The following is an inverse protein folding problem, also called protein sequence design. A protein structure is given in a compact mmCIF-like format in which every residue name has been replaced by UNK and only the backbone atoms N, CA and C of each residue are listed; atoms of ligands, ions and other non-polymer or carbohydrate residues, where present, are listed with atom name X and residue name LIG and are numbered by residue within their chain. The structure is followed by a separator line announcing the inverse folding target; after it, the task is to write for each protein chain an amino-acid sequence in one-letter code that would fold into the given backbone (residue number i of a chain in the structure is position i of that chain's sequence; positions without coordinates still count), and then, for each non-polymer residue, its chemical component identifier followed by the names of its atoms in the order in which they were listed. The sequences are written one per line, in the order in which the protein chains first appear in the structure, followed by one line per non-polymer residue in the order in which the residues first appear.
data_IF_962654866221
#
_entry.id   IF_962654866221
#
_cell.length_a   1.000
_cell.length_b   1.000
_cell.length_c   1.000
_cell.angle_alpha   90.00
_cell.angle_beta   90.00
_cell.angle_gamma   90.00
#
_symmetry.space_group_name_H-M   'P 1'
#
loop_
_entity.id
_entity.type
_entity.pdbx_description
1 polymer ?
#
# COMPACT_ATOMS: atom_id res chain seq x y z
N UNK A 1 23.66 -18.91 31.99
CA UNK A 1 23.08 -19.04 30.66
C UNK A 1 21.13 -19.08 30.76
N UNK A 2 20.72 -19.26 32.14
CA UNK A 2 19.13 -18.95 32.40
C UNK A 2 19.28 -17.58 32.03
N UNK A 3 19.49 -16.32 32.66
CA UNK A 3 19.28 -14.97 32.36
C UNK A 3 19.33 -14.69 31.01
N UNK A 4 19.77 -15.36 29.88
CA UNK A 4 19.92 -14.69 28.89
C UNK A 4 18.52 -15.51 28.22
N UNK A 5 18.01 -16.46 28.51
CA UNK A 5 17.07 -17.57 27.73
C UNK A 5 15.69 -16.45 29.21
N UNK A 6 16.00 -15.92 29.76
CA UNK A 6 14.80 -15.37 30.85
C UNK A 6 14.60 -13.60 29.67
N UNK A 7 15.90 -13.32 29.59
CA UNK A 7 15.77 -11.78 28.44
C UNK A 7 14.99 -12.03 27.35
N UNK A 8 15.29 -13.50 26.98
CA UNK A 8 15.10 -13.58 25.15
C UNK A 8 13.70 -13.57 25.65
N UNK A 9 12.82 -14.82 26.33
CA UNK A 9 11.60 -14.83 26.54
C UNK A 9 10.48 -13.57 26.77
N UNK A 10 11.33 -12.25 27.75
CA UNK A 10 10.63 -11.20 28.11
C UNK A 10 10.52 -10.07 26.64
N UNK A 11 12.00 -10.58 25.93
CA UNK A 11 11.68 -9.30 24.56
C UNK A 11 10.89 -9.91 23.78
N UNK A 12 10.72 -10.97 23.34
CA UNK A 12 9.72 -12.08 22.91
C UNK A 12 8.17 -11.74 22.95
N UNK A 13 8.09 -11.85 24.32
CA UNK A 13 6.46 -11.47 24.63
C UNK A 13 6.27 -10.20 24.45
N UNK A 14 7.30 -9.08 24.85
CA UNK A 14 7.11 -7.73 24.44
C UNK A 14 6.47 -7.31 22.74
N UNK A 15 7.42 -8.03 21.75
CA UNK A 15 7.40 -7.85 20.85
C UNK A 15 5.90 -8.86 20.42
N UNK A 16 5.68 -9.57 20.76
CA UNK A 16 4.18 -10.32 20.72
C UNK A 16 3.03 -9.68 21.41
N UNK A 17 2.96 -9.03 22.18
CA UNK A 17 2.52 -7.94 22.88
C UNK A 17 2.35 -6.90 21.89
N UNK A 18 3.60 -5.94 21.04
CA UNK A 18 3.31 -5.21 20.67
C UNK A 18 2.73 -5.28 19.24
N UNK A 19 3.08 -6.25 18.59
CA UNK A 19 2.20 -7.01 17.45
C UNK A 19 1.12 -7.15 17.46
N UNK A 20 0.48 -7.57 18.35
CA UNK A 20 -0.58 -7.77 18.98
C UNK A 20 -1.55 -6.48 19.16
N UNK A 21 -1.10 -5.80 19.97
CA UNK A 21 -1.80 -4.33 20.00
C UNK A 21 -1.88 -3.11 18.17
N UNK A 22 -0.78 -3.47 17.70
CA UNK A 22 -0.65 -2.86 16.66
C UNK A 22 -1.57 -3.39 15.19
N UNK A 23 -2.44 -4.68 15.88
CA UNK A 23 -3.21 -5.10 14.61
C UNK A 23 -4.01 -4.50 14.93
N UNK A 24 -4.68 -3.98 12.87
CA UNK A 24 -5.71 -2.81 12.62
C UNK A 24 -7.02 -2.90 13.62
N UNK A 25 -7.63 -3.78 13.80
CA UNK A 25 -8.94 -4.37 14.48
C UNK A 25 -8.98 -3.65 16.16
N UNK A 26 -7.80 -3.26 16.67
CA UNK A 26 -7.58 -2.51 17.86
C UNK A 26 -7.15 -1.23 17.96
N UNK A 27 -6.22 -0.91 16.58
CA UNK A 27 -5.71 0.47 16.71
C UNK A 27 -6.58 1.60 16.77
N UNK A 28 -6.87 2.06 17.83
CA UNK A 28 -7.76 3.37 17.74
C UNK A 28 -6.95 4.83 17.41
N UNK A 29 -6.38 4.66 16.26
CA UNK A 29 -5.92 5.44 15.84
C UNK A 29 -6.92 6.69 15.35
N UNK A 30 -7.71 7.91 15.95
CA UNK A 30 -8.26 8.79 16.04
C UNK A 30 -7.91 9.10 15.15
N UNK A 31 -8.63 9.10 13.62
CA UNK A 31 -8.26 10.26 12.15
C UNK A 31 -9.16 11.39 12.38
N UNK A 32 -8.07 12.33 13.12
CA UNK A 32 -8.64 13.48 12.59
C UNK A 32 -9.33 13.56 11.37
N UNK A 33 -10.55 14.62 11.60
CA UNK A 33 -11.38 14.80 10.30
C UNK A 33 -10.60 16.07 9.82
N UNK A 34 -10.27 15.86 8.51
CA UNK A 34 -9.32 16.50 7.85
C UNK A 34 -10.34 17.91 7.35
N UNK A 35 -9.90 19.18 7.05
CA UNK A 35 -10.57 20.11 6.14
C UNK A 35 -10.30 19.63 4.91
N UNK A 36 -11.73 20.20 4.28
CA UNK A 36 -11.59 20.61 2.93
C UNK A 36 -10.28 20.77 1.99
N UNK A 37 -9.66 21.91 2.61
CA UNK A 37 -8.86 22.92 2.06
C UNK A 37 -7.24 21.71 2.23
N UNK A 38 -6.74 21.27 3.37
CA UNK A 38 -6.10 20.19 3.88
C UNK A 38 -5.80 19.19 2.43
N UNK A 39 -4.37 19.14 2.47
CA UNK A 39 -3.60 18.14 0.80
C UNK A 39 -3.48 16.84 1.90
N UNK A 40 -3.23 15.52 1.20
CA UNK A 40 -3.37 14.19 1.76
C UNK A 40 -2.58 13.88 0.51
N UNK A 41 -0.99 13.60 1.30
CA UNK A 41 0.14 12.75 0.19
C UNK A 41 -0.43 11.12 0.04
N UNK A 42 -0.45 10.78 -1.45
CA UNK A 42 -1.26 9.37 -1.59
C UNK A 42 -0.51 8.15 -1.98
N UNK A 43 0.23 7.62 -1.70
CA UNK A 43 0.80 6.64 -2.25
C UNK A 43 -0.42 5.10 -3.36
N UNK A 44 -0.03 4.85 -3.97
CA UNK A 44 -0.73 3.48 -5.16
C UNK A 44 0.08 3.15 -5.72
N UNK A 45 0.16 1.76 -5.24
CA UNK A 45 0.44 0.49 -5.83
C UNK A 45 -0.30 0.01 -6.88
N UNK A 46 0.65 -0.08 -8.50
CA UNK A 46 0.12 0.13 -9.65
C UNK A 46 0.38 -1.58 -10.08
N UNK A 47 -0.02 -2.12 -9.73
CA UNK A 47 -0.10 -3.92 -9.73
C UNK A 47 -0.23 -4.17 -11.46
N UNK A 48 0.82 -5.08 -11.78
CA UNK A 48 1.16 -4.99 -13.37
C UNK A 48 -0.88 -5.70 -13.85
N UNK A 49 -0.70 -5.09 -15.19
CA UNK A 49 -1.73 -5.74 -16.06
C UNK A 49 -3.18 -4.73 -15.99
N UNK A 50 -4.14 -5.65 -15.45
CA UNK A 50 -5.17 -5.34 -15.47
C UNK A 50 -5.66 -4.71 -13.99
N UNK A 51 -4.77 -4.86 -12.79
CA UNK A 51 -4.54 -4.02 -11.40
C UNK A 51 -4.38 -3.06 -11.75
N UNK A 52 -3.61 -2.84 -12.47
CA UNK A 52 -2.97 -1.78 -12.87
C UNK A 52 -4.42 -0.18 -13.61
N UNK A 53 -4.63 -1.22 -14.47
CA UNK A 53 -6.34 -0.60 -15.37
C UNK A 53 -7.03 -0.37 -13.70
N UNK A 54 -7.50 -1.10 -13.08
CA UNK A 54 -8.36 -0.90 -11.44
C UNK A 54 -8.00 0.29 -11.07
N UNK A 55 -6.86 0.35 -10.66
CA UNK A 55 -6.08 1.24 -9.87
C UNK A 55 -5.98 2.74 -10.30
N UNK A 56 -5.62 2.75 -11.96
CA UNK A 56 -5.89 4.24 -12.70
C UNK A 56 -7.59 4.88 -12.74
N UNK A 57 -8.57 3.87 -13.22
CA UNK A 57 -9.57 4.17 -12.50
C UNK A 57 -9.89 5.00 -11.55
N UNK A 58 -9.82 4.00 -10.51
CA UNK A 58 -10.11 4.59 -9.43
C UNK A 58 -9.53 5.92 -8.98
N UNK A 59 -8.17 6.41 -9.55
CA UNK A 59 -7.44 7.51 -9.77
C UNK A 59 -7.96 8.67 -10.36
N UNK A 60 -8.42 7.93 -11.39
CA UNK A 60 -9.45 9.43 -12.27
C UNK A 60 -10.44 9.74 -11.86
N UNK A 61 -10.93 9.24 -10.32
CA UNK A 61 -12.31 9.78 -10.25
C UNK A 61 -11.88 10.44 -8.98
N UNK A 62 -10.77 10.51 -8.09
CA UNK A 62 -10.01 11.62 -7.32
C UNK A 62 -9.71 12.59 -7.44
N UNK A 63 -9.44 14.17 -6.99
CA UNK A 63 -9.19 15.26 -6.89
C UNK A 63 -7.72 15.15 -6.82
N UNK A 64 -7.30 15.50 -7.69
CA UNK A 64 -5.59 15.54 -7.57
C UNK A 64 -4.86 16.91 -6.98
N UNK A 65 -5.94 17.91 -6.18
CA UNK A 65 -5.35 18.93 -5.59
C UNK A 65 -5.59 18.31 -4.08
N UNK A 66 -6.59 17.89 -3.97
CA UNK A 66 -6.58 17.55 -2.29
C UNK A 66 -5.54 16.66 -2.22
N UNK A 67 -5.44 15.47 -2.81
CA UNK A 67 -4.65 14.06 -3.11
C UNK A 67 -3.03 14.52 -3.56
N UNK A 68 -1.93 15.18 -2.64
CA UNK A 68 -0.97 15.72 -3.35
C UNK A 68 -0.02 15.78 -1.70
N UNK A 69 1.55 15.14 -2.13
CA UNK A 69 2.10 14.48 -3.41
C UNK A 69 1.67 13.53 -3.99
N UNK A 70 1.68 12.73 -4.73
CA UNK A 70 1.24 11.75 -5.45
C UNK A 70 2.47 11.03 -5.74
N UNK A 71 2.34 9.63 -5.34
CA UNK A 71 3.65 8.32 -5.21
C UNK A 71 3.00 7.41 -5.99
N UNK A 72 3.67 6.77 -7.74
CA UNK A 72 3.18 6.00 -8.01
C UNK A 72 4.04 4.62 -7.84
N UNK A 73 3.73 3.72 -6.91
CA UNK A 73 4.68 2.32 -6.76
C UNK A 73 4.46 1.44 -8.34
N UNK A 74 5.60 0.88 -9.17
CA UNK A 74 5.34 0.44 -10.09
C UNK A 74 6.21 -0.78 -9.88
N UNK A 75 6.07 -1.87 -10.44
CA UNK A 75 6.81 -3.37 -10.64
C UNK A 75 8.04 -2.97 -11.26
N UNK A 76 9.00 -3.91 -11.33
CA UNK A 76 9.70 -3.75 -12.42
C UNK A 76 9.54 -4.40 -13.47
N UNK A 77 10.12 -4.01 -15.27
CA UNK A 77 9.68 -4.69 -15.76
C UNK A 77 8.29 -4.30 -16.52
N UNK A 78 7.56 -3.21 -15.67
CA UNK A 78 6.60 -2.80 -16.07
C UNK A 78 5.98 -1.45 -16.83
N UNK A 79 6.43 -0.97 -17.93
CA UNK A 79 7.17 0.14 -18.15
C UNK A 79 5.33 0.78 -18.91
N UNK A 80 4.73 -0.04 -18.85
CA UNK A 80 2.91 0.28 -19.35
C UNK A 80 2.38 1.14 -18.28
N UNK A 81 2.47 0.19 -17.26
CA UNK A 81 1.95 1.13 -16.42
C UNK A 81 2.77 2.13 -15.72
N UNK A 82 4.01 2.37 -16.01
CA UNK A 82 4.34 3.93 -15.82
C UNK A 82 4.21 5.02 -16.68
N UNK A 83 3.40 4.48 -18.66
CA UNK A 83 3.32 5.28 -19.20
C UNK A 83 1.31 5.47 -18.94
N UNK A 84 1.09 4.53 -18.72
CA UNK A 84 -0.50 4.98 -18.17
C UNK A 84 -0.77 5.83 -17.16
N UNK A 85 0.41 6.13 -15.94
CA UNK A 85 0.49 6.73 -14.87
C UNK A 85 0.74 8.17 -15.42
N UNK A 86 1.36 8.49 -16.59
CA UNK A 86 1.93 9.48 -16.68
C UNK A 86 0.96 10.28 -18.05
N UNK A 87 0.06 9.76 -19.03
CA UNK A 87 -1.09 9.81 -19.34
C UNK A 87 -1.89 9.94 -18.49
N UNK A 88 -2.64 9.68 -17.66
CA UNK A 88 -3.36 10.24 -16.18
C UNK A 88 -3.04 11.63 -15.83
N UNK A 89 -2.08 11.63 -15.32
CA UNK A 89 -1.48 12.87 -14.77
C UNK A 89 -1.79 13.90 -15.90
N UNK A 90 -1.07 14.04 -17.13
CA UNK A 90 -1.00 14.72 -18.44
C UNK A 90 -2.63 15.17 -18.77
N UNK A 91 -3.19 14.08 -18.95
CA UNK A 91 -4.96 14.12 -18.72
C UNK A 91 -5.64 15.18 -17.80
N UNK A 92 -5.24 15.08 -16.36
CA UNK A 92 -5.89 16.13 -15.60
C UNK A 92 -5.03 17.17 -15.19
N UNK A 93 -3.95 17.01 -16.00
CA UNK A 93 -2.74 18.82 -16.14
C UNK A 93 -3.26 19.24 -17.14
N UNK A 94 -3.88 18.96 -18.31
CA UNK A 94 -4.45 19.59 -19.32
C UNK A 94 -5.60 20.28 -19.23
N UNK A 95 -6.66 19.73 -18.07
CA UNK A 95 -7.84 20.11 -17.77
C UNK A 95 -7.71 21.46 -16.36
N UNK A 96 -5.90 21.31 -16.35
CA UNK A 96 -5.38 22.85 -15.40
C UNK A 96 -4.89 23.93 -15.75
N UNK A 97 -5.57 24.91 -16.00
CA UNK A 97 -4.96 25.98 -16.80
C UNK A 97 -3.92 27.16 -15.58
N UNK A 98 -2.74 26.64 -15.12
CA UNK A 98 -1.95 26.82 -14.14
C UNK A 98 -0.37 25.81 -14.14
N UNK A 99 0.56 26.55 -14.82
CA UNK A 99 1.61 26.27 -15.08
C UNK A 99 2.51 26.47 -14.01
N UNK A 100 2.12 25.87 -13.10
CA UNK A 100 3.53 25.95 -12.03
C UNK A 100 4.78 25.22 -12.69
N UNK A 101 5.67 26.51 -12.96
CA UNK A 101 7.11 25.86 -13.35
C UNK A 101 7.93 25.66 -11.79
N UNK A 102 7.75 23.98 -11.81
CA UNK A 102 7.88 23.61 -11.09
C UNK A 102 8.05 21.78 -10.70
N UNK A 103 8.97 21.05 -10.39
CA UNK A 103 9.02 19.55 -10.19
C UNK A 103 7.62 19.52 -10.39
N UNK A 104 7.24 17.68 -10.98
CA UNK A 104 6.25 17.11 -11.54
C UNK A 104 5.79 17.20 -10.16
N UNK A 105 3.91 17.23 -9.88
CA UNK A 105 3.38 16.75 -8.88
C UNK A 105 2.93 15.57 -8.38
N UNK A 106 3.68 14.67 -8.73
CA UNK A 106 3.97 12.84 -8.71
C UNK A 106 5.54 12.67 -8.94
N UNK A 107 5.58 11.60 -8.02
CA UNK A 107 6.77 11.08 -8.21
C UNK A 107 6.43 9.19 -8.90
N UNK A 108 7.45 9.20 -9.45
CA UNK A 108 6.97 7.23 -10.11
C UNK A 108 8.40 6.58 -9.01
N UNK A 109 8.47 5.23 -8.79
CA UNK A 109 8.73 4.76 -7.58
C UNK A 109 8.83 3.22 -8.78
N UNK A 110 10.13 2.88 -8.61
CA UNK A 110 10.25 1.45 -9.50
C UNK A 110 10.28 0.29 -8.15
N UNK A 111 9.73 -0.82 -8.17
CA UNK A 111 10.24 -1.38 -6.87
C UNK A 111 10.44 -3.00 -7.52
N UNK A 112 11.32 -4.27 -7.38
CA UNK A 112 11.28 -5.34 -7.93
C UNK A 112 10.11 -6.19 -7.55
N UNK A 113 9.72 -6.80 -8.22
CA UNK A 113 8.74 -8.03 -8.08
C UNK A 113 8.65 -8.94 -7.51
N UNK A 114 8.09 -9.55 -6.82
CA UNK A 114 8.17 -10.31 -5.16
C UNK A 114 7.96 -11.87 -6.13
N UNK A 115 7.71 -12.01 -6.85
CA UNK A 115 7.39 -13.58 -7.96
C UNK A 115 7.28 -12.75 -9.28
N UNK A 116 8.02 -13.55 -10.09
CA UNK A 116 8.11 -13.30 -11.44
C UNK A 116 6.63 -14.48 -12.27
N UNK A 117 6.40 -14.28 -13.33
CA UNK A 117 5.83 -14.80 -13.95
C UNK A 117 6.32 -16.36 -14.38
N UNK A 118 5.20 -17.51 -14.04
CA UNK A 118 6.10 -18.94 -14.21
C UNK A 118 7.18 -19.22 -12.95
N UNK A 119 7.17 -18.90 -11.95
CA UNK A 119 8.78 -19.00 -11.14
C UNK A 119 7.96 -20.06 -10.33
N UNK A 120 9.16 -20.61 -10.08
CA UNK A 120 8.55 -22.03 -8.83
C UNK A 120 8.51 -21.47 -7.86
N UNK A 121 7.65 -22.14 -6.93
CA UNK A 121 7.63 -21.52 -5.23
C UNK A 121 8.52 -21.74 -4.40
N UNK A 122 9.39 -22.13 -4.75
CA UNK A 122 10.64 -22.38 -4.05
C UNK A 122 11.83 -20.79 -4.13
N UNK A 123 11.69 -20.89 -5.38
CA UNK A 123 12.83 -19.41 -5.53
C UNK A 123 12.08 -17.90 -5.34
N UNK A 124 10.25 -18.00 -5.27
CA UNK A 124 9.77 -16.89 -4.73
C UNK A 124 10.27 -16.56 -3.84
N UNK A 125 10.24 -17.07 -2.19
CA UNK A 125 10.95 -16.63 -1.40
C UNK A 125 12.30 -15.21 -1.44
N UNK A 126 13.14 -15.93 -2.05
CA UNK A 126 14.64 -15.05 -2.55
C UNK A 126 14.17 -14.08 -3.15
N UNK A 127 12.90 -13.95 -4.49
CA UNK A 127 12.56 -12.95 -4.97
C UNK A 127 11.55 -11.59 -3.99
N UNK A 128 11.14 -12.18 -3.10
CA UNK A 128 10.09 -11.59 -2.37
C UNK A 128 11.12 -10.91 -1.42
N UNK A 129 12.09 -11.57 -0.70
CA UNK A 129 13.45 -10.72 0.27
C UNK A 129 13.73 -9.63 -0.44
N UNK A 130 14.12 -9.57 -1.61
CA UNK A 130 15.25 -8.46 -2.50
C UNK A 130 13.56 -7.54 -2.74
N UNK A 131 12.91 -7.63 -2.82
CA UNK A 131 11.35 -6.65 -2.96
C UNK A 131 11.26 -6.30 -1.53
N UNK A 132 11.32 -7.03 -0.16
CA UNK A 132 11.47 -6.47 0.54
C UNK A 132 12.39 -4.96 1.33
N UNK A 133 13.52 -5.62 0.95
CA UNK A 133 14.78 -4.95 1.02
C UNK A 133 14.30 -3.81 0.64
N UNK A 134 14.50 -3.78 -0.87
CA UNK A 134 13.71 -2.73 -1.47
C UNK A 134 12.81 -1.53 -0.97
N UNK A 135 11.94 -2.26 -0.71
CA UNK A 135 10.27 -1.51 0.03
C UNK A 135 10.74 -0.67 1.21
N UNK A 136 11.59 -1.21 1.97
CA UNK A 136 12.45 -0.98 3.10
C UNK A 136 13.08 0.48 3.21
N UNK A 137 14.38 0.16 1.85
CA UNK A 137 15.02 1.31 1.79
C UNK A 137 13.93 2.78 1.44
N UNK A 138 12.98 2.53 0.54
CA UNK A 138 12.24 3.34 0.51
C UNK A 138 11.12 3.94 0.94
N UNK A 139 10.44 2.97 1.91
CA UNK A 139 9.45 3.48 2.80
C UNK A 139 9.75 3.73 3.82
N UNK A 140 10.84 2.96 4.70
CA UNK A 140 11.46 3.05 6.41
C UNK A 140 12.68 4.19 6.27
N UNK A 141 13.96 3.57 5.34
CA UNK A 141 14.85 4.50 5.57
C UNK A 141 15.28 5.69 5.09
N UNK A 142 14.79 5.73 3.51
CA UNK A 142 14.27 7.37 3.01
C UNK A 142 13.89 8.26 3.52
N UNK A 143 12.53 8.02 4.27
CA UNK A 143 11.69 8.96 4.96
C UNK A 143 12.73 9.56 5.87
N UNK A 144 13.53 8.18 6.67
CA UNK A 144 14.10 8.83 8.38
C UNK A 144 15.55 9.14 8.26
N UNK A 145 15.88 9.39 6.97
CA UNK A 145 17.23 10.04 6.61
C UNK A 145 17.13 11.47 6.37
N UNK A 146 15.49 11.75 5.52
CA UNK A 146 14.46 13.15 5.13
C UNK A 146 13.55 14.00 6.23
N UNK A 147 13.76 13.19 7.25
CA UNK A 147 12.75 13.48 8.18
C UNK A 147 11.39 13.63 8.20
N UNK A 148 10.66 13.02 6.84
CA UNK A 148 9.42 13.29 6.32
C UNK A 148 9.10 11.77 5.80
N UNK A 149 7.83 11.98 6.03
CA UNK A 149 6.77 10.73 5.87
C UNK A 149 6.42 10.45 4.39
N UNK A 150 6.73 9.14 3.87
CA UNK A 150 6.82 8.72 3.20
C UNK A 150 5.30 8.86 2.38
N UNK A 151 4.39 8.67 2.98
CA UNK A 151 2.94 8.99 2.03
C UNK A 151 1.90 8.93 3.21
N UNK A 152 0.51 9.93 3.54
CA UNK A 152 -0.37 8.65 4.55
C UNK A 152 -1.44 8.75 4.48
N UNK A 153 -1.78 7.92 3.27
CA UNK A 153 -2.45 7.05 2.66
C UNK A 153 -1.07 5.95 1.71
N UNK A 154 -1.22 4.72 1.99
CA UNK A 154 -0.94 3.25 1.08
C UNK A 154 -2.07 2.94 0.37
N UNK A 155 -2.55 3.26 -0.90
CA UNK A 155 -3.46 1.91 -1.95
C UNK A 155 -2.61 1.18 -1.99
N UNK A 156 -3.47 -0.17 -1.89
CA UNK A 156 -2.67 -1.54 -2.39
C UNK A 156 -4.06 -1.99 -3.55
N UNK A 157 -3.99 -2.32 -4.86
CA UNK A 157 -4.29 -3.38 -5.46
C UNK A 157 -3.15 -4.65 -6.05
N UNK A 158 -3.61 -5.84 -6.45
CA UNK A 158 -3.07 -6.49 -6.73
C UNK A 158 -2.32 -8.36 -6.07
N UNK A 159 -1.29 -8.65 -7.11
CA UNK A 159 -1.09 -10.01 -6.09
C UNK A 159 0.58 -9.29 -5.64
N UNK A 160 1.21 -10.67 -5.43
CA UNK A 160 2.43 -10.51 -4.38
C UNK A 160 3.47 -9.36 -3.85
N UNK A 161 3.60 -8.65 -5.06
CA UNK A 161 4.17 -7.46 -4.09
C UNK A 161 3.51 -6.27 -3.38
N UNK A 162 2.19 -6.55 -3.42
CA UNK A 162 1.27 -5.80 -2.54
C UNK A 162 0.92 -6.47 -1.25
N UNK A 163 1.75 -7.70 -1.26
CA UNK A 163 1.90 -8.16 0.56
C UNK A 163 3.54 -7.80 0.83
N UNK A 164 4.43 -7.58 0.18
CA UNK A 164 5.52 -7.36 0.49
C UNK A 164 5.41 -5.84 0.96
N UNK A 165 4.34 -5.10 0.37
CA UNK A 165 4.82 -3.63 0.74
C UNK A 165 3.82 -3.01 1.89
N UNK A 166 2.71 -4.00 2.06
CA UNK A 166 2.19 -3.80 3.14
C UNK A 166 3.36 -4.41 4.58
N UNK A 167 3.91 -5.67 4.25
CA UNK A 167 4.88 -6.03 5.58
C UNK A 167 6.01 -4.95 5.45
N UNK A 168 6.59 -3.91 4.58
CA UNK A 168 7.48 -2.89 5.02
C UNK A 168 7.00 -1.62 5.33
N UNK A 169 5.53 -1.57 5.40
CA UNK A 169 4.81 -0.40 5.66
C UNK A 169 4.43 -0.83 7.47
N UNK A 170 3.95 -2.19 7.35
CA UNK A 170 3.57 -2.71 8.95
C UNK A 170 5.20 -3.03 9.79
N UNK A 171 6.30 -3.14 9.44
CA UNK A 171 7.48 -3.02 10.06
C UNK A 171 8.01 -1.70 10.28
N UNK A 172 7.54 -0.53 10.08
CA UNK A 172 7.57 0.49 10.21
C UNK A 172 6.60 0.67 11.73
N UNK A 173 4.98 0.83 11.91
CA UNK A 173 4.30 0.67 12.80
C UNK A 173 4.90 -0.34 14.24
N UNK A 174 5.37 -1.08 13.56
CA UNK A 174 6.20 -1.81 14.69
C UNK A 174 7.96 -1.51 15.29
N UNK A 175 8.37 -0.79 14.40
CA UNK A 175 9.61 0.27 15.11
C UNK A 175 8.96 1.05 15.78
N UNK A 176 7.55 1.62 15.47
CA UNK A 176 7.27 3.04 16.16
C UNK A 176 7.50 4.31 15.03
N UNK A 177 8.19 4.05 14.00
CA UNK A 177 8.62 4.84 12.67
C UNK A 177 6.78 5.41 11.84
N UNK A 178 6.71 6.61 11.48
CA UNK A 178 5.75 6.72 10.75
C UNK A 178 5.23 6.08 9.20
N UNK A 179 3.77 5.54 9.32
CA UNK A 179 3.37 4.27 8.41
C UNK A 179 2.42 5.76 7.94
N UNK A 180 2.18 4.90 6.51
CA UNK A 180 0.44 5.41 5.83
C UNK A 180 -0.31 4.43 6.44
N UNK A 181 -1.83 5.07 6.22
CA UNK A 181 -2.72 4.23 6.45
C UNK A 181 -2.76 3.45 4.75
N UNK A 182 -3.09 2.11 5.31
CA UNK A 182 -3.00 1.09 4.70
C UNK A 182 -4.69 0.83 4.07
N UNK A 183 -5.20 0.88 3.05
CA UNK A 183 -6.26 0.94 2.32
C UNK A 183 -5.70 -0.39 0.94
N UNK A 184 -6.34 -1.80 1.40
CA UNK A 184 -6.26 -2.67 0.14
C UNK A 184 -7.84 -3.07 -0.06
N UNK A 185 -8.13 -2.61 -1.72
CA UNK A 185 -8.70 -2.91 -2.54
C UNK A 185 -9.24 -4.08 -2.89
N UNK A 186 -10.09 -4.77 -3.45
CA UNK A 186 -9.98 -6.03 -3.82
C UNK A 186 -10.15 -5.85 -5.48
N UNK A 187 -9.77 -6.94 -6.13
CA UNK A 187 -10.02 -6.58 -7.34
C UNK A 187 -11.33 -6.92 -8.47
N UNK A 188 -11.80 -5.83 -8.75
CA UNK A 188 -13.34 -6.44 -9.34
C UNK A 188 -13.28 -7.76 -10.26
N UNK A 189 -12.30 -8.29 -10.81
CA UNK A 189 -12.64 -9.86 -11.34
C UNK A 189 -13.37 -10.58 -10.14
N UNK A 190 -12.56 -10.41 -8.74
CA UNK A 190 -13.11 -11.78 -7.81
C UNK A 190 -14.27 -11.11 -7.23
N UNK A 191 -15.31 -11.99 -7.62
CA UNK A 191 -16.88 -11.87 -7.30
C UNK A 191 -17.39 -12.47 -6.26
N UNK A 192 -16.79 -13.81 -6.19
CA UNK A 192 -17.34 -14.64 -5.31
C UNK A 192 -16.55 -15.12 -3.88
N UNK A 193 -15.17 -14.92 -4.25
CA UNK A 193 -14.14 -15.12 -3.20
C UNK A 193 -12.87 -14.66 -2.94
N UNK A 194 -12.45 -14.09 -2.21
CA UNK A 194 -11.42 -13.33 -1.74
C UNK A 194 -10.18 -13.73 -2.63
N UNK A 195 -9.50 -12.77 -3.05
CA UNK A 195 -7.96 -13.36 -3.66
C UNK A 195 -6.88 -13.74 -2.68
N UNK A 196 -6.05 -14.74 -2.83
CA UNK A 196 -5.11 -15.22 -1.91
C UNK A 196 -4.25 -13.32 -1.40
N UNK A 197 -3.73 -12.56 -1.67
CA UNK A 197 -3.41 -11.39 -1.66
C UNK A 197 -4.67 -10.54 -0.51
N UNK A 198 -6.01 -10.96 -0.90
CA UNK A 198 -6.62 -10.01 -0.36
C UNK A 198 -7.12 -10.82 1.37
N UNK A 199 -7.27 -12.43 1.20
CA UNK A 199 -7.08 -13.19 2.43
C UNK A 199 -6.34 -12.97 3.79
N UNK A 200 -4.63 -12.60 2.45
CA UNK A 200 -3.24 -12.78 3.47
C UNK A 200 -3.41 -11.56 4.01
N UNK A 201 -4.19 -10.12 3.82
CA UNK A 201 -3.98 -9.09 4.00
C UNK A 201 -4.79 -8.06 4.65
N UNK A 202 -6.03 -9.01 4.70
CA UNK A 202 -7.28 -8.66 5.54
C UNK A 202 -6.90 -8.45 6.95
N UNK A 203 -5.85 -8.93 7.49
CA UNK A 203 -5.88 -8.77 9.36
C UNK A 203 -4.99 -7.60 9.00
N UNK A 204 -4.58 -7.12 8.33
CA UNK A 204 -2.88 -6.07 8.58
C UNK A 204 -2.95 -5.00 8.08
N UNK A 205 -4.26 -4.56 7.14
CA UNK A 205 -4.46 -3.21 6.65
C UNK A 205 -5.60 -2.49 7.44
N UNK A 206 -5.60 -1.06 7.04
CA UNK A 206 -6.76 -0.44 8.17
C UNK A 206 -8.11 -0.63 7.88
N UNK A 207 -8.17 -0.35 6.34
CA UNK A 207 -9.28 -0.60 5.43
C UNK A 207 -9.30 -1.21 4.53
N UNK A 208 -10.47 -2.17 4.77
CA UNK A 208 -10.21 -3.47 3.15
C UNK A 208 -11.41 -3.45 2.47
N UNK A 209 -11.63 -3.05 1.16
CA UNK A 209 -12.58 -2.47 0.21
C UNK A 209 -12.90 -3.72 -0.59
N UNK A 210 -14.27 -3.95 -0.70
CA UNK A 210 -14.80 -5.39 -1.59
C UNK A 210 -15.47 -4.22 -2.86
N UNK A 211 -15.63 -5.10 -3.80
CA UNK A 211 -16.44 -3.88 -4.90
C UNK A 211 -18.02 -5.05 -4.74
N UNK A 212 -17.72 -5.97 -4.64
CA UNK A 212 -19.11 -7.12 -4.47
C UNK A 212 -20.03 -7.48 -3.27
N UNK A 213 -21.11 -7.30 -2.97
CA UNK A 213 -21.47 -7.88 -1.38
C UNK A 213 -21.17 -9.16 -1.30
N UNK A 214 -21.30 -10.41 -1.91
CA UNK A 214 -20.81 -11.79 -2.10
C UNK A 214 -19.75 -12.05 -1.14
N UNK A 215 -18.59 -10.78 -0.92
CA UNK A 215 -16.93 -10.93 -0.12
C UNK A 215 -17.47 -10.09 1.06
N UNK A 216 -18.76 -9.60 1.42
CA UNK A 216 -18.50 -9.63 3.28
C UNK A 216 -18.96 -10.63 3.71
N UNK A 217 -17.60 -10.46 4.37
CA UNK A 217 -17.51 -11.58 5.28
C UNK A 217 -17.42 -11.19 7.15
N UNK A 218 -18.72 -12.17 7.09
CA UNK A 218 -19.04 -11.88 8.80
C UNK A 218 -17.48 -11.61 9.66
N UNK A 219 -17.88 -10.77 10.31
CA UNK A 219 -17.24 -10.23 11.77
C UNK A 219 -15.24 -9.42 11.32
N UNK A 220 -15.40 -8.83 10.49
CA UNK A 220 -14.54 -7.69 10.40
C UNK A 220 -14.42 -6.63 9.22
N UNK A 221 -14.29 -5.58 9.72
CA UNK A 221 -14.24 -4.22 8.79
C UNK A 221 -13.76 -4.42 7.48
N UNK A 222 -14.74 -5.06 7.00
CA UNK A 222 -14.81 -5.29 5.14
C UNK A 222 -15.97 -4.13 4.70
N UNK A 223 -15.26 -3.08 4.02
CA UNK A 223 -16.30 -2.35 3.09
C UNK A 223 -16.50 -2.60 2.14
N UNK A 224 -18.18 -2.76 1.56
CA UNK A 224 -18.55 -3.04 0.27
C UNK A 224 -18.87 -1.66 -0.37
N UNK A 225 -18.02 -1.19 -1.62
CA UNK A 225 -18.73 0.19 -1.75
C UNK A 225 -18.89 0.12 -3.44
N UNK A 226 -19.51 -1.28 -3.57
CA UNK A 226 -19.77 -0.97 -5.26
C UNK A 226 -18.69 -0.70 -6.17
N UNK A 227 -18.93 -0.61 -7.58
CA UNK A 227 -18.27 -0.36 -8.39
C UNK A 227 -17.45 0.69 -8.11
N UNK A 228 -16.55 0.16 -8.16
CA UNK A 228 -15.36 1.42 -7.93
C UNK A 228 -14.18 1.59 -9.50
N UNK A 229 -14.48 0.90 -10.35
CA UNK A 229 -13.81 0.67 -11.49
C UNK A 229 -14.62 0.48 -12.70
#
# INVERSE_FOLDING_TARGET
MFVWICGLLVLLLCAFLRLYYLLPGRSTRVKRKRLPSEHCSLAVFLGSGGHTSEALMLLSALDFDRYFPRTYIISEGDALSAQKAVALESLKSCSRSVSTVGSPPYTILTIPRARRVHQSLYTAPFSAIRSLVACLRHITLTPLASGKQFSEVLILNGPGTCFVLCIAAYLNRFLGSPSPTLIYIESFARVRTLSLSGKLLRPFVDRFVVQWPELLQDGKAVECRGWLV
#
